data_IF_381012883085
#
_entry.id   IF_381012883085
#
_cell.length_a   1.000
_cell.length_b   1.000
_cell.length_c   1.000
_cell.angle_alpha   90.00
_cell.angle_beta   90.00
_cell.angle_gamma   90.00
#
_symmetry.space_group_name_H-M   'P 1'
#
loop_
_entity.id
_entity.type
_entity.pdbx_description
1 polymer ?
#
# COMPACT_ATOMS: atom_id res chain seq x y z
N UNK A 1 12.26 -21.20 -5.92
CA UNK A 1 12.44 -19.83 -5.41
C UNK A 1 10.77 -20.01 -4.33
N UNK A 2 10.88 -19.39 -3.16
CA UNK A 2 9.37 -19.29 -2.55
C UNK A 2 9.00 -18.20 -3.32
N UNK A 3 7.49 -18.67 -3.71
CA UNK A 3 6.76 -17.63 -4.22
C UNK A 3 5.81 -16.73 -3.36
N UNK A 4 6.15 -16.55 -2.26
CA UNK A 4 5.38 -15.52 -1.29
C UNK A 4 6.52 -14.94 -0.57
N UNK A 5 6.52 -13.77 -0.95
CA UNK A 5 7.43 -12.72 0.43
C UNK A 5 7.23 -11.63 0.70
N UNK A 6 6.27 -11.43 2.11
CA UNK A 6 5.78 -10.02 2.47
C UNK A 6 6.80 -9.45 3.38
N UNK A 7 7.04 -8.19 3.13
CA UNK A 7 7.98 -7.31 4.47
C UNK A 7 6.87 -6.42 4.69
N UNK A 8 6.95 -6.08 6.33
CA UNK A 8 6.35 -5.09 6.47
C UNK A 8 7.65 -3.94 7.28
N UNK A 9 8.10 -2.77 7.18
CA UNK A 9 9.18 -2.05 7.58
C UNK A 9 8.56 -1.04 8.58
N UNK A 10 9.03 -0.42 9.96
CA UNK A 10 8.64 0.08 10.31
C UNK A 10 9.96 1.20 10.17
N UNK A 11 10.10 1.91 9.67
CA UNK A 11 11.52 2.78 9.58
C UNK A 11 11.17 4.16 10.32
N UNK A 12 10.55 4.60 10.90
CA UNK A 12 9.96 5.45 11.60
C UNK A 12 9.46 4.79 12.86
N UNK A 13 10.02 4.82 14.28
CA UNK A 13 8.76 4.52 14.81
C UNK A 13 7.95 5.81 15.13
N UNK A 14 6.55 4.97 15.85
CA UNK A 14 5.42 5.88 16.26
C UNK A 14 5.01 5.06 17.80
N UNK A 15 4.07 5.76 18.68
CA UNK A 15 4.02 5.69 19.81
C UNK A 15 2.63 4.02 19.49
N UNK A 16 2.56 3.74 18.15
CA UNK A 16 1.88 2.25 18.04
C UNK A 16 2.64 1.14 17.09
N UNK A 17 3.73 1.83 16.41
CA UNK A 17 4.87 0.89 15.53
C UNK A 17 6.34 0.98 16.25
N UNK A 18 6.90 0.13 16.69
CA UNK A 18 8.19 -0.29 17.12
C UNK A 18 8.64 -1.26 16.82
N UNK A 19 7.80 -2.42 15.56
CA UNK A 19 8.45 -3.57 14.97
C UNK A 19 8.30 -3.38 13.43
N UNK A 20 8.87 -4.30 12.79
CA UNK A 20 9.13 -5.13 11.57
C UNK A 20 8.29 -6.38 11.32
N UNK A 21 8.04 -6.92 10.49
CA UNK A 21 7.32 -7.99 9.92
C UNK A 21 8.04 -8.37 8.87
N UNK A 22 8.20 -10.11 9.09
CA UNK A 22 8.35 -10.60 7.87
C UNK A 22 7.64 -12.03 7.56
N UNK A 23 7.22 -12.45 6.55
CA UNK A 23 6.48 -13.19 6.19
C UNK A 23 6.85 -13.89 4.88
N UNK A 24 7.05 -15.73 5.12
CA UNK A 24 7.23 -16.17 3.97
C UNK A 24 6.60 -17.68 3.96
N UNK A 25 6.44 -18.41 3.57
CA UNK A 25 5.98 -19.44 2.96
C UNK A 25 4.54 -19.74 3.74
N UNK A 26 3.49 -19.05 3.04
CA UNK A 26 2.18 -19.09 3.27
C UNK A 26 1.95 -20.29 3.03
N UNK A 27 0.91 -21.05 4.53
CA UNK A 27 0.06 -22.05 4.30
C UNK A 27 -1.06 -22.33 2.97
N UNK A 28 -1.60 -20.74 2.64
CA UNK A 28 -2.39 -20.52 1.24
C UNK A 28 -2.90 -19.60 1.02
N UNK A 29 -2.83 -18.65 -0.06
CA UNK A 29 -3.03 -18.02 -0.33
C UNK A 29 -4.44 -17.58 -0.60
N UNK A 30 -5.21 -16.50 0.08
CA UNK A 30 -6.76 -15.85 0.25
C UNK A 30 -6.97 -14.49 -0.99
N UNK A 31 -7.15 -15.30 -2.76
CA UNK A 31 -7.12 -13.74 -3.43
C UNK A 31 -8.89 -14.15 -3.96
N UNK A 32 -9.76 -13.23 -4.47
CA UNK A 32 -10.26 -12.70 -5.52
C UNK A 32 -10.26 -11.62 -6.04
N UNK A 33 -10.98 -11.54 -7.33
CA UNK A 33 -10.79 -10.76 -8.45
C UNK A 33 -12.32 -10.36 -8.68
N UNK A 34 -13.67 -11.20 -7.91
CA UNK A 34 -15.12 -10.82 -8.23
C UNK A 34 -15.43 -10.23 -7.02
N UNK A 35 -16.11 -9.08 -7.39
CA UNK A 35 -16.84 -8.30 -6.36
C UNK A 35 -17.94 -8.75 -5.74
N UNK A 36 -18.55 -10.24 -5.65
CA UNK A 36 -19.59 -11.01 -5.20
C UNK A 36 -19.31 -11.98 -4.57
N UNK A 37 -17.94 -12.18 -4.62
CA UNK A 37 -16.94 -13.24 -3.95
C UNK A 37 -16.42 -12.33 -2.11
N UNK A 38 -16.94 -11.14 -2.52
CA UNK A 38 -15.86 -10.25 -1.12
C UNK A 38 -16.44 -10.56 0.04
N UNK A 39 -18.00 -11.33 0.25
CA UNK A 39 -18.48 -11.56 1.81
C UNK A 39 -17.80 -12.83 2.04
N UNK A 40 -17.81 -13.49 1.11
CA UNK A 40 -17.49 -15.26 1.54
C UNK A 40 -16.03 -15.04 2.05
N UNK A 41 -15.31 -14.22 1.17
CA UNK A 41 -13.92 -14.17 1.09
C UNK A 41 -13.57 -13.17 2.98
N UNK A 42 -14.08 -12.23 3.32
CA UNK A 42 -14.20 -11.65 4.43
C UNK A 42 -14.75 -12.21 5.79
N UNK A 43 -15.91 -13.42 5.63
CA UNK A 43 -16.42 -14.27 6.75
C UNK A 43 -15.01 -15.40 6.56
N UNK A 44 -14.36 -15.38 5.52
CA UNK A 44 -13.25 -16.67 5.69
C UNK A 44 -11.61 -16.14 6.41
N UNK A 45 -11.77 -14.46 6.37
CA UNK A 45 -10.35 -13.97 6.51
C UNK A 45 -10.79 -13.86 8.58
N UNK A 46 -12.15 -13.72 8.50
CA UNK A 46 -12.22 -13.55 10.25
C UNK A 46 -11.88 -14.85 11.09
N UNK A 47 -12.61 -15.85 10.14
CA UNK A 47 -12.27 -17.30 10.66
C UNK A 47 -10.79 -17.96 10.57
N UNK A 48 -10.24 -17.42 9.97
CA UNK A 48 -8.58 -17.79 9.97
C UNK A 48 -7.82 -16.82 10.61
N UNK A 49 -8.48 -15.33 11.02
CA UNK A 49 -7.26 -14.65 11.67
C UNK A 49 -7.64 -15.32 12.78
N UNK A 50 -8.42 -15.61 13.71
CA UNK A 50 -8.26 -16.44 15.25
C UNK A 50 -7.29 -17.44 15.61
N UNK A 51 -7.10 -17.82 14.59
CA UNK A 51 -5.23 -18.52 14.49
C UNK A 51 -3.79 -18.51 13.56
N UNK A 52 -4.39 -18.31 12.41
CA UNK A 52 -3.09 -18.01 11.78
C UNK A 52 -3.15 -15.90 11.98
N UNK A 53 -1.57 -15.71 11.05
CA UNK A 53 -1.15 -14.09 10.86
C UNK A 53 -1.99 -14.19 9.33
N UNK A 54 -2.50 -13.40 8.91
CA UNK A 54 -3.02 -12.78 7.71
C UNK A 54 -2.55 -11.53 7.08
N UNK A 55 -1.76 -11.45 6.35
CA UNK A 55 -0.96 -10.40 5.62
C UNK A 55 -1.20 -10.34 3.80
N UNK A 56 -1.18 -9.00 3.61
CA UNK A 56 -1.33 -8.85 2.21
C UNK A 56 -1.71 -7.31 2.00
N UNK A 57 -2.97 -7.38 0.94
CA UNK A 57 -3.49 -6.15 0.76
C UNK A 57 -4.99 -6.53 0.40
N UNK A 58 -5.37 -4.89 0.30
CA UNK A 58 -7.01 -4.94 -0.23
C UNK A 58 -6.97 -4.01 -1.07
N UNK A 59 -7.13 -4.05 -2.34
CA UNK A 59 -7.23 -2.83 -3.33
C UNK A 59 -8.11 -1.61 -2.97
N UNK A 60 -8.14 -0.95 -3.66
CA UNK A 60 -8.92 0.19 -3.21
C UNK A 60 -10.28 -0.05 -4.17
N UNK A 61 -9.97 -0.91 -5.16
CA UNK A 61 -11.75 -1.07 -5.75
C UNK A 61 -12.21 -2.35 -5.23
N UNK A 62 -11.64 -3.08 -4.12
CA UNK A 62 -12.90 -3.59 -3.14
C UNK A 62 -13.88 -2.66 -2.73
N UNK A 63 -13.77 -1.46 -2.53
CA UNK A 63 -14.55 -0.34 -1.79
C UNK A 63 -15.94 -0.63 -2.75
N UNK A 64 -15.85 -0.69 -3.70
CA UNK A 64 -16.95 -1.40 -4.69
C UNK A 64 -18.05 -1.67 -4.42
N UNK A 65 -18.14 -2.82 -3.74
CA UNK A 65 -18.48 -3.78 -3.18
C UNK A 65 -19.40 -3.07 -1.41
N UNK A 66 -18.78 -2.33 -1.06
CA UNK A 66 -18.89 -1.49 0.63
C UNK A 66 -20.35 -0.75 0.15
N UNK A 67 -20.18 -0.01 -1.11
CA UNK A 67 -21.43 1.18 -1.25
C UNK A 67 -22.41 0.19 -3.07
N UNK A 68 -23.73 0.12 -2.73
CA UNK A 68 -24.62 -0.30 -3.94
C UNK A 68 -24.39 0.44 -4.84
N UNK A 69 -25.30 1.56 -4.48
CA UNK A 69 -24.49 2.53 -5.86
C UNK A 69 -23.39 2.56 -6.35
N UNK A 70 -22.10 2.62 -6.43
CA UNK A 70 -21.09 2.17 -6.61
C UNK A 70 -20.78 1.29 -7.57
N UNK A 71 -21.57 -0.50 -7.15
CA UNK A 71 -21.16 -1.58 -7.80
C UNK A 71 -21.35 -1.91 -9.12
N UNK A 72 -22.39 -0.64 -10.16
CA UNK A 72 -22.14 -0.44 -11.19
C UNK A 72 -21.07 0.00 -11.96
N UNK A 73 -20.04 0.71 -11.24
CA UNK A 73 -19.24 1.61 -11.90
C UNK A 73 -18.05 0.72 -11.55
N UNK A 74 -18.15 -0.69 -10.91
CA UNK A 74 -16.29 -0.95 -10.77
C UNK A 74 -16.46 -1.45 -12.43
N UNK A 75 -15.07 -1.04 -12.30
CA UNK A 75 -14.66 -1.04 -14.00
C UNK A 75 -14.54 -2.83 -14.60
N UNK A 76 -14.79 -2.81 -16.02
CA UNK A 76 -14.71 -3.55 -16.65
C UNK A 76 -13.72 -4.20 -17.05
N UNK A 77 -12.47 -3.84 -17.03
CA UNK A 77 -11.52 -4.63 -16.35
C UNK A 77 -10.23 -3.71 -15.54
N UNK A 78 -9.92 -5.14 -14.38
CA UNK A 78 -9.10 -4.66 -13.00
C UNK A 78 -8.16 -5.55 -13.29
N UNK A 79 -6.55 -5.61 -13.62
CA UNK A 79 -6.07 -6.55 -13.80
C UNK A 79 -5.51 -7.06 -12.09
N UNK A 80 -5.87 -6.40 -11.61
CA UNK A 80 -4.96 -6.90 -9.63
C UNK A 80 -6.31 -7.55 -9.11
N UNK A 81 -6.23 -8.67 -8.05
CA UNK A 81 -6.83 -9.42 -7.31
C UNK A 81 -7.33 -7.81 -6.13
N UNK A 82 -9.36 -8.12 -5.81
CA UNK A 82 -9.59 -7.26 -5.25
C UNK A 82 -8.82 -7.09 -3.29
N UNK A 83 -8.47 -8.42 -3.44
CA UNK A 83 -8.18 -8.72 -1.54
C UNK A 83 -7.17 -10.12 -2.22
N UNK A 84 -5.57 -10.27 -1.64
CA UNK A 84 -4.80 -10.90 -2.06
C UNK A 84 -4.10 -11.08 -0.29
N UNK A 85 -4.00 -11.79 0.53
CA UNK A 85 -3.61 -12.11 1.24
C UNK A 85 -3.22 -13.60 1.66
N UNK A 86 -1.94 -13.42 1.98
CA UNK A 86 -1.18 -14.83 2.56
C UNK A 86 -1.36 -15.50 3.58
N UNK A 87 -1.72 -16.48 4.28
CA UNK A 87 -2.01 -17.25 5.05
C UNK A 87 -0.67 -17.56 6.29
N UNK A 88 -0.74 -17.42 7.09
CA UNK A 88 1.14 -17.51 7.92
C UNK A 88 0.91 -18.69 9.25
N UNK A 89 1.54 -19.24 9.68
CA UNK A 89 1.50 -19.86 11.27
C UNK A 89 2.71 -19.10 11.76
N UNK A 90 2.88 -18.31 11.79
CA UNK A 90 4.42 -17.80 12.41
C UNK A 90 4.17 -16.41 11.32
N UNK A 91 4.62 -15.18 12.55
CA UNK A 91 5.91 -14.05 11.74
C UNK A 91 6.97 -13.52 12.55
N UNK A 92 7.61 -13.95 11.32
CA UNK A 92 8.85 -13.06 11.87
C UNK A 92 9.32 -11.68 12.21
N UNK A 93 9.11 -11.49 13.59
CA UNK A 93 9.24 -10.07 14.33
C UNK A 93 10.69 -9.38 14.72
N UNK A 94 10.89 -7.96 14.13
CA UNK A 94 12.34 -7.51 14.41
C UNK A 94 11.87 -6.58 15.06
N UNK A 95 13.01 -5.74 15.98
CA UNK A 95 12.15 -4.29 16.15
C UNK A 95 13.05 -3.43 15.08
N UNK A 96 12.16 -2.50 15.22
CA UNK A 96 12.72 -1.08 14.56
C UNK A 96 14.00 -0.79 14.47
N UNK A 97 14.33 -0.46 13.09
CA UNK A 97 16.10 -0.17 12.96
C UNK A 97 16.64 -1.47 13.01
N UNK A 98 16.22 -2.70 13.12
CA UNK A 98 17.12 -4.01 13.37
C UNK A 98 18.29 -4.23 12.56
N UNK A 99 19.20 -4.54 12.32
CA UNK A 99 20.26 -4.69 11.28
C UNK A 99 19.80 -6.29 10.76
N UNK A 100 19.66 -7.27 11.95
CA UNK A 100 19.55 -8.84 11.52
C UNK A 100 18.23 -8.86 10.19
N UNK A 101 17.63 -8.21 10.16
CA UNK A 101 16.22 -8.11 9.30
C UNK A 101 16.74 -8.56 7.56
N UNK A 102 18.22 -7.90 7.52
CA UNK A 102 18.67 -7.80 6.64
C UNK A 102 19.20 -9.17 6.38
N UNK A 103 19.42 -10.24 7.30
CA UNK A 103 19.60 -11.42 6.58
C UNK A 103 18.54 -12.11 6.65
N UNK A 104 17.25 -12.12 6.88
CA UNK A 104 16.15 -12.88 6.37
C UNK A 104 15.83 -12.23 4.89
N UNK A 105 15.69 -11.02 4.37
CA UNK A 105 15.63 -11.02 3.00
C UNK A 105 16.50 -11.01 2.32
N UNK A 106 17.76 -11.38 2.61
CA UNK A 106 19.02 -11.62 2.08
C UNK A 106 18.45 -13.52 1.54
N UNK A 107 18.15 -13.95 2.46
CA UNK A 107 17.50 -15.83 2.40
C UNK A 107 16.38 -15.89 1.10
N UNK A 108 15.80 -14.87 0.91
CA UNK A 108 14.60 -14.80 0.17
C UNK A 108 13.97 -14.18 -1.33
N UNK A 109 14.88 -12.90 -1.03
CA UNK A 109 14.92 -12.25 -2.32
C UNK A 109 16.38 -12.47 -3.35
N UNK A 110 16.51 -13.06 -4.09
CA UNK A 110 17.76 -12.71 -4.96
C UNK A 110 18.09 -10.96 -5.13
N UNK A 111 19.20 -10.63 -4.59
CA UNK A 111 19.49 -9.72 -4.84
C UNK A 111 19.68 -9.21 -6.26
N UNK A 112 18.90 -8.94 -7.45
CA UNK A 112 19.48 -8.19 -8.79
C UNK A 112 19.67 -6.57 -7.84
N UNK A 113 21.30 -6.15 -8.35
CA UNK A 113 22.24 -5.08 -8.08
C UNK A 113 21.69 -4.07 -8.46
N UNK A 114 20.65 -3.76 -9.73
CA UNK A 114 20.03 -2.70 -10.44
C UNK A 114 18.82 -2.83 -11.04
N UNK A 115 17.97 -1.75 -11.41
CA UNK A 115 16.66 -1.69 -11.98
C UNK A 115 16.97 -0.61 -13.25
N UNK A 116 15.93 -0.45 -13.92
CA UNK A 116 15.61 0.19 -15.24
C UNK A 116 14.28 0.75 -15.09
N UNK A 117 14.07 1.66 -15.48
CA UNK A 117 12.91 2.38 -15.56
C UNK A 117 12.75 3.23 -16.65
N UNK A 118 12.00 2.73 -17.96
CA UNK A 118 11.77 3.28 -18.77
C UNK A 118 10.29 3.59 -19.24
N UNK A 119 10.28 4.77 -20.48
CA UNK A 119 9.07 5.16 -20.63
C UNK A 119 7.62 5.90 -19.54
N UNK A 120 8.33 6.63 -18.80
CA UNK A 120 7.90 7.05 -17.82
C UNK A 120 6.75 8.06 -17.80
N UNK A 121 5.40 7.39 -17.80
CA UNK A 121 4.12 8.39 -18.57
C UNK A 121 2.91 8.60 -17.29
N UNK A 122 2.28 9.85 -17.62
CA UNK A 122 1.26 10.26 -16.97
C UNK A 122 0.25 9.14 -17.45
N UNK A 123 -0.62 8.97 -16.53
CA UNK A 123 -2.17 8.19 -17.71
C UNK A 123 -2.87 9.11 -18.46
N UNK A 124 -2.44 10.48 -18.04
CA UNK A 124 -3.37 11.32 -18.92
C UNK A 124 -2.48 12.21 -19.40
N UNK A 125 -3.40 12.93 -20.06
CA UNK A 125 -2.37 14.38 -20.51
C UNK A 125 -2.89 15.71 -19.67
N UNK A 126 -2.40 16.76 -20.15
CA UNK A 126 -2.77 17.93 -19.42
C UNK A 126 -3.78 18.69 -19.89
N UNK A 127 -4.19 18.46 -20.82
CA UNK A 127 -5.74 18.80 -21.38
C UNK A 127 -6.81 17.91 -21.02
N UNK A 128 -6.78 16.63 -20.34
CA UNK A 128 -7.39 15.58 -19.90
C UNK A 128 -7.94 16.15 -18.68
N UNK A 129 -6.40 16.58 -18.09
CA UNK A 129 -6.27 16.65 -16.51
C UNK A 129 -7.13 18.24 -16.49
N UNK A 130 -6.80 19.14 -17.10
CA UNK A 130 -7.29 20.41 -17.33
C UNK A 130 -9.10 20.35 -17.05
N UNK A 131 -9.58 19.94 -18.22
CA UNK A 131 -11.06 19.58 -18.04
C UNK A 131 -11.70 18.77 -17.11
N UNK A 132 -11.20 18.16 -16.46
CA UNK A 132 -11.31 17.17 -15.51
C UNK A 132 -11.85 18.30 -14.02
N UNK A 133 -10.26 18.83 -14.21
CA UNK A 133 -10.24 19.80 -12.82
C UNK A 133 -11.34 20.90 -13.11
N UNK A 134 -11.82 21.34 -14.37
CA UNK A 134 -13.05 22.19 -14.43
C UNK A 134 -14.28 21.55 -13.74
N UNK A 135 -14.72 20.34 -14.11
CA UNK A 135 -15.64 19.77 -13.67
C UNK A 135 -15.83 18.87 -11.98
N UNK A 136 -14.68 19.09 -11.39
CA UNK A 136 -14.28 19.08 -10.09
C UNK A 136 -14.89 20.51 -9.12
N UNK A 137 -14.05 21.37 -10.30
CA UNK A 137 -14.89 22.54 -9.71
C UNK A 137 -16.47 23.46 -9.74
N UNK A 138 -17.29 22.57 -11.12
CA UNK A 138 -18.38 22.82 -10.79
C UNK A 138 -19.29 21.84 -9.90
N UNK A 139 -18.91 20.39 -9.33
CA UNK A 139 -19.55 20.13 -8.42
C UNK A 139 -19.53 20.35 -7.73
N UNK A 140 -17.98 21.20 -7.04
CA UNK A 140 -18.21 21.91 -5.69
C UNK A 140 -18.50 23.45 -5.74
N UNK A 141 -18.46 24.09 -6.51
CA UNK A 141 -19.64 24.85 -7.08
C UNK A 141 -21.17 24.82 -6.69
N UNK A 142 -21.78 23.84 -7.09
CA UNK A 142 -23.33 23.23 -7.48
C UNK A 142 -23.32 22.37 -5.52
N UNK A 143 -22.35 22.41 -5.02
CA UNK A 143 -22.84 21.87 -3.22
C UNK A 143 -22.66 20.19 -3.56
N UNK A 144 -22.50 19.67 -4.77
CA UNK A 144 -22.60 18.20 -4.85
C UNK A 144 -21.70 17.32 -3.81
N UNK A 145 -20.39 18.23 -4.00
CA UNK A 145 -19.27 17.88 -3.07
C UNK A 145 -18.37 18.90 -2.55
N UNK A 146 -17.65 18.50 -0.90
CA UNK A 146 -17.21 19.34 -0.67
C UNK A 146 -15.65 19.40 -0.59
N UNK A 147 -15.61 18.42 -0.98
CA UNK A 147 -13.90 17.78 -1.69
C UNK A 147 -13.81 16.61 -2.32
N UNK A 148 -12.94 16.79 -3.03
CA UNK A 148 -12.41 15.33 -3.77
C UNK A 148 -10.84 15.19 -3.79
N UNK A 149 -10.29 13.94 -3.39
CA UNK A 149 -8.92 13.59 -3.85
C UNK A 149 -8.84 12.80 -5.23
N UNK A 150 -8.20 13.80 -6.06
CA UNK A 150 -8.23 13.33 -7.51
C UNK A 150 -6.40 12.98 -7.45
N UNK A 151 -6.37 11.85 -7.99
CA UNK A 151 -4.98 11.25 -8.53
C UNK A 151 -4.64 11.13 -10.18
N UNK A 152 -3.18 10.97 -10.29
CA UNK A 152 -2.62 10.76 -11.49
C UNK A 152 -1.99 9.74 -11.36
N UNK A 153 -2.15 8.85 -12.42
CA UNK A 153 -0.74 7.56 -11.96
C UNK A 153 -0.11 7.80 -13.40
N UNK A 154 1.54 7.40 -12.63
CA UNK A 154 2.50 7.14 -13.97
C UNK A 154 2.73 5.79 -13.99
N UNK A 155 2.66 5.44 -15.37
CA UNK A 155 2.68 4.16 -16.38
C UNK A 155 4.50 3.71 -16.29
N UNK A 156 5.40 3.21 -16.62
CA UNK A 156 6.12 2.99 -16.83
C UNK A 156 6.81 1.57 -17.53
N UNK A 157 7.81 1.21 -18.02
CA UNK A 157 8.40 -0.30 -18.31
C UNK A 157 9.61 -0.06 -17.28
N UNK A 158 9.70 -1.67 -16.71
CA UNK A 158 10.69 -2.09 -15.43
C UNK A 158 10.91 -3.19 -16.18
N UNK A 159 12.36 -2.98 -15.83
CA UNK A 159 13.82 -4.15 -15.60
C UNK A 159 14.32 -4.31 -14.73
N UNK A 160 14.59 -5.26 -14.14
CA UNK A 160 15.79 -5.76 -13.07
C UNK A 160 14.75 -6.00 -11.80
N UNK A 161 15.44 -5.46 -10.17
CA UNK A 161 15.21 -5.94 -9.32
C UNK A 161 14.35 -4.66 -8.55
N UNK A 162 13.03 -5.55 -8.52
CA UNK A 162 12.12 -4.51 -8.26
C UNK A 162 12.43 -4.40 -6.01
N UNK A 163 13.00 -5.14 -5.98
CA UNK A 163 13.93 -5.33 -3.73
C UNK A 163 14.64 -3.80 -3.95
N UNK A 164 15.41 -3.63 -5.10
CA UNK A 164 16.48 -2.65 -4.97
C UNK A 164 15.72 -1.37 -5.30
N UNK A 165 14.74 -1.49 -5.98
CA UNK A 165 13.73 -0.33 -6.37
C UNK A 165 13.55 -0.11 -4.87
N UNK A 166 12.23 -0.55 -4.15
CA UNK A 166 11.80 -0.64 -2.81
C UNK A 166 12.79 0.02 -2.10
N UNK A 167 14.38 -0.54 -1.68
CA UNK A 167 15.25 -0.07 -1.30
C UNK A 167 15.44 1.58 -1.03
N UNK A 168 15.54 1.98 -2.65
CA UNK A 168 16.06 3.39 -2.91
C UNK A 168 15.12 4.19 -2.57
N UNK A 169 13.95 3.69 -2.77
CA UNK A 169 12.48 4.93 -2.30
C UNK A 169 12.24 4.48 -0.91
N UNK A 170 12.75 3.59 0.13
CA UNK A 170 12.62 3.62 1.56
C UNK A 170 13.84 4.23 1.92
N UNK A 171 15.05 4.63 1.53
CA UNK A 171 16.09 5.87 1.59
C UNK A 171 15.69 7.17 1.65
N UNK A 172 15.09 7.14 0.62
CA UNK A 172 14.35 8.59 0.51
C UNK A 172 13.36 9.39 1.41
N UNK A 173 12.49 8.12 1.63
CA UNK A 173 11.44 8.50 2.63
C UNK A 173 11.05 7.32 3.54
N UNK A 174 11.75 7.62 4.55
CA UNK A 174 11.77 7.06 6.17
C UNK A 174 10.06 7.28 6.52
N UNK A 175 9.08 5.95 6.44
CA UNK A 175 8.04 6.40 6.85
C UNK A 175 7.85 4.93 7.64
N UNK A 176 6.61 5.26 9.01
CA UNK A 176 5.80 4.33 9.82
C UNK A 176 5.62 3.14 9.36
N UNK A 177 4.67 2.88 7.97
CA UNK A 177 4.34 2.12 7.09
C UNK A 177 4.95 1.49 5.95
N UNK A 178 6.00 1.11 6.23
CA UNK A 178 6.60 0.97 4.75
C UNK A 178 6.26 -0.60 4.52
N UNK A 179 6.30 -1.22 3.13
CA UNK A 179 6.29 -2.79 2.79
C UNK A 179 6.15 -3.07 1.68
N UNK A 180 7.05 -4.29 0.97
CA UNK A 180 7.48 -4.94 0.22
C UNK A 180 6.35 -6.26 -0.03
N UNK A 181 5.59 -6.37 -0.61
CA UNK A 181 5.15 -7.71 -1.00
C UNK A 181 5.18 -7.70 -2.73
N UNK A 182 5.82 -9.54 -2.42
CA UNK A 182 6.36 -10.27 -3.60
C UNK A 182 5.06 -11.37 -3.23
N UNK A 183 4.39 -11.13 -4.21
CA UNK A 183 3.40 -12.69 -4.90
C UNK A 183 4.23 -13.30 -5.92
N UNK A 184 3.72 -14.36 -6.80
CA UNK A 184 3.88 -15.46 -7.44
C UNK A 184 4.40 -14.07 -8.74
N UNK A 185 3.63 -13.59 -9.26
CA UNK A 185 3.47 -12.57 -10.46
C UNK A 185 3.07 -10.70 -10.26
N UNK A 186 3.11 -10.73 -9.15
CA UNK A 186 2.91 -9.18 -8.78
C UNK A 186 3.95 -8.70 -7.57
N UNK A 187 4.57 -7.29 -7.49
CA UNK A 187 4.99 -6.95 -6.55
C UNK A 187 4.19 -5.34 -5.96
N UNK A 188 4.12 -5.20 -4.97
CA UNK A 188 3.77 -3.83 -4.47
C UNK A 188 4.49 -3.62 -3.51
N UNK A 189 5.23 -2.17 -3.37
CA UNK A 189 6.37 -1.50 -2.94
C UNK A 189 5.21 -0.49 -2.43
N UNK A 190 5.32 -0.37 -0.66
CA UNK A 190 4.41 0.77 -0.45
C UNK A 190 5.94 1.52 0.56
N UNK A 191 5.22 2.82 0.26
CA UNK A 191 6.10 3.94 1.22
C UNK A 191 4.81 4.71 1.81
N UNK A 192 4.20 4.01 2.28
CA UNK A 192 2.68 4.91 2.93
C UNK A 192 3.70 5.49 4.77
N UNK A 193 2.92 6.88 4.48
CA UNK A 193 3.54 7.50 5.84
C UNK A 193 2.41 7.29 6.76
N UNK A 194 1.00 7.09 6.18
CA UNK A 194 -0.23 7.37 7.18
C UNK A 194 -1.10 5.60 7.10
N UNK A 195 -1.32 5.43 8.51
CA UNK A 195 -1.93 4.56 8.89
C UNK A 195 -3.34 4.40 8.71
N UNK A 196 -4.45 3.45 8.28
CA UNK A 196 -5.50 3.83 7.33
C UNK A 196 -6.70 3.59 8.58
N UNK A 197 -6.36 2.67 9.48
CA UNK A 197 -6.49 1.92 10.64
C UNK A 197 -6.08 0.54 11.54
N UNK A 198 -5.96 0.70 12.57
CA UNK A 198 -5.66 -0.55 13.68
C UNK A 198 -6.41 -0.65 14.45
N UNK A 199 -6.99 -2.17 14.81
CA UNK A 199 -8.05 -2.45 15.90
C UNK A 199 -6.95 -3.14 16.61
N UNK A 200 -6.84 -2.63 18.27
CA UNK A 200 -6.29 -3.08 19.20
C UNK A 200 -7.45 -3.58 20.21
N UNK A 201 -7.53 -4.98 20.61
CA UNK A 201 -8.65 -5.08 21.68
C UNK A 201 -10.15 -4.69 21.13
N UNK A 202 -10.77 -3.58 21.76
CA UNK A 202 -11.85 -3.14 21.44
C UNK A 202 -11.82 -1.46 21.46
N UNK A 203 -10.47 -1.02 20.40
CA UNK A 203 -10.39 0.06 20.24
C UNK A 203 -10.25 0.55 18.59
N UNK A 204 -10.64 1.03 17.85
CA UNK A 204 -10.45 1.14 16.58
C UNK A 204 -9.20 2.98 16.18
N UNK A 205 -8.17 2.62 16.40
CA UNK A 205 -7.11 3.74 16.22
C UNK A 205 -6.59 4.27 14.32
N UNK A 206 -7.45 5.47 14.09
CA UNK A 206 -7.07 6.23 12.83
C UNK A 206 -5.85 7.36 13.01
N UNK A 207 -5.22 7.09 11.95
CA UNK A 207 -4.07 8.10 12.20
C UNK A 207 -4.44 9.45 10.38
N UNK A 208 -5.32 10.05 10.39
CA UNK A 208 -5.65 10.43 9.01
C UNK A 208 -4.75 11.47 8.60
N UNK A 209 -4.29 12.07 7.70
CA UNK A 209 -3.17 12.96 7.54
C UNK A 209 -4.04 13.67 6.50
N UNK A 210 -4.23 15.12 6.55
CA UNK A 210 -4.96 16.45 5.96
C UNK A 210 -3.81 17.64 5.83
N UNK A 211 -3.64 17.56 4.34
CA UNK A 211 -2.18 18.76 4.36
C UNK A 211 -0.88 18.62 4.40
N UNK A 212 -0.23 19.11 3.44
CA UNK A 212 1.17 19.17 3.67
C UNK A 212 2.31 20.23 2.93
N UNK A 213 2.86 20.74 3.60
CA UNK A 213 3.52 21.97 3.25
C UNK A 213 4.94 21.14 3.06
N UNK A 214 6.18 21.43 2.21
CA UNK A 214 7.41 21.49 2.10
C UNK A 214 8.29 22.20 3.03
N UNK A 215 9.05 20.84 3.77
CA UNK A 215 10.17 21.46 4.90
C UNK A 215 10.25 22.89 4.20
N UNK A 216 10.98 23.46 5.50
CA UNK A 216 11.97 24.39 5.54
C UNK A 216 13.41 23.63 5.30
N UNK A 217 14.40 25.30 4.63
CA UNK A 217 15.88 24.60 4.10
C UNK A 217 16.60 24.20 5.83
N UNK A 218 16.39 24.74 6.85
CA UNK A 218 16.62 25.00 8.35
C UNK A 218 15.14 24.92 9.06
N UNK A 219 16.09 24.73 10.47
CA UNK A 219 14.50 24.96 11.51
C UNK A 219 13.19 26.44 11.62
N UNK A 220 14.08 27.24 11.24
CA UNK A 220 13.78 28.92 10.92
C UNK A 220 12.87 28.78 10.56
N UNK A 221 13.16 28.44 8.87
CA UNK A 221 12.63 28.60 7.72
C UNK A 221 11.29 27.14 7.75
N UNK A 222 11.74 26.20 8.82
CA UNK A 222 10.33 25.24 8.76
C UNK A 222 9.47 25.71 9.85
N UNK A 223 9.81 26.47 10.71
CA UNK A 223 8.74 26.87 11.96
C UNK A 223 8.39 28.31 11.14
N UNK A 224 8.54 28.84 10.11
CA UNK A 224 7.64 29.82 9.27
C UNK A 224 6.64 29.61 8.79
N UNK A 225 6.93 28.45 7.93
CA UNK A 225 6.51 27.66 7.01
C UNK A 225 5.40 27.03 7.60
N UNK A 226 5.44 25.72 8.83
CA UNK A 226 4.55 25.22 9.72
C UNK A 226 3.21 25.94 9.98
#
# INVERSE_FOLDING_TARGET
MRNCFLLFETLKTTDLDSNSFVFYDPVEIIETKKLDSLEEIFKRIEKLSKKYYLAGYISYEAGFYLQEGLKTHFPKSFPFSLVKLGVFEEAEIFPAFEKEIQNCYKKFLKEGKKYKIKNLNLSQNFSEYKEKIKRIKEYLRNGDIYQLNYTLRYKFDFEGSAFRLYQNLKEKQKTPYTAFLKFSNEYILSISPELFFRIEEDRIICKPMKGTIKRGKNIYEDKIKA
#
